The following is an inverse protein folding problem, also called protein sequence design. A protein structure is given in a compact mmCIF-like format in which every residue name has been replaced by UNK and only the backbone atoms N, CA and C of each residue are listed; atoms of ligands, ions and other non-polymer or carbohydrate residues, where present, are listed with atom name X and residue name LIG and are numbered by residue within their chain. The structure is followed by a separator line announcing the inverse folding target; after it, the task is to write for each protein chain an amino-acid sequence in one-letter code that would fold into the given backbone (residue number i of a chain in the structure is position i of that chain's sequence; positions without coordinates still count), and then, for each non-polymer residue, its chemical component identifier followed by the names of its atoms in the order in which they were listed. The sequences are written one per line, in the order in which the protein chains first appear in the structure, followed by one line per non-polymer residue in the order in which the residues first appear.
data_IF_927866316690
#
_entry.id   IF_927866316690
#
_cell.length_a   1.000
_cell.length_b   1.000
_cell.length_c   1.000
_cell.angle_alpha   90.00
_cell.angle_beta   90.00
_cell.angle_gamma   90.00
#
_symmetry.space_group_name_H-M   'P 1'
#
loop_
_entity.id
_entity.type
_entity.pdbx_description
1 polymer ?
#
# COMPACT_ATOMS: atom_id res chain seq x y z
N UNK A 1 -13.07 10.15 2.87
CA UNK A 1 -12.68 9.37 1.82
C UNK A 1 -11.29 9.32 1.94
N UNK A 2 -9.95 7.92 1.81
CA UNK A 2 -8.91 8.67 2.42
C UNK A 2 -7.86 8.19 1.19
N UNK A 3 -7.31 9.00 0.48
CA UNK A 3 -6.94 8.34 -0.97
C UNK A 3 -5.14 7.84 -0.53
N UNK A 4 -4.49 6.72 -1.13
CA UNK A 4 -3.47 6.27 -0.58
C UNK A 4 -2.58 5.88 -1.97
N UNK A 5 -1.65 5.58 -1.95
CA UNK A 5 -0.78 5.19 -2.62
C UNK A 5 0.18 4.23 -1.71
N UNK A 6 0.37 3.08 -3.10
CA UNK A 6 0.80 1.61 -2.30
C UNK A 6 2.12 1.34 -2.99
N UNK A 7 3.03 1.76 -2.85
CA UNK A 7 3.96 1.44 -3.76
C UNK A 7 5.88 0.55 -3.38
N UNK A 8 6.30 -0.05 -4.70
CA UNK A 8 7.48 -0.98 -4.05
C UNK A 8 8.67 -0.86 -4.72
N UNK A 9 9.82 -1.62 -3.56
CA UNK A 9 11.05 -1.17 -4.33
C UNK A 9 11.96 -2.11 -4.25
N UNK A 10 13.30 -2.80 -4.98
CA UNK A 10 13.98 -3.90 -4.94
C UNK A 10 15.22 -3.06 -4.07
N UNK A 11 15.55 -1.55 -4.18
CA UNK A 11 16.74 -1.17 -3.46
C UNK A 11 16.74 0.24 -2.86
N UNK A 12 15.13 0.73 -2.19
CA UNK A 12 14.63 1.63 -1.48
C UNK A 12 14.86 3.05 -2.01
N UNK A 13 15.14 3.04 -3.63
CA UNK A 13 15.98 4.36 -4.15
C UNK A 13 14.89 4.74 -5.70
N UNK A 14 14.37 3.44 -6.06
CA UNK A 14 13.22 3.76 -7.28
C UNK A 14 12.16 2.81 -6.92
N UNK A 15 10.97 4.06 -6.55
CA UNK A 15 9.47 3.22 -6.62
C UNK A 15 8.28 2.97 -7.50
N UNK A 16 8.23 1.67 -7.73
CA UNK A 16 7.00 1.53 -8.67
C UNK A 16 5.38 1.77 -7.85
N UNK A 17 4.70 2.49 -8.74
CA UNK A 17 3.39 2.33 -8.00
C UNK A 17 2.37 0.90 -8.12
N UNK A 18 2.07 0.72 -7.44
CA UNK A 18 0.99 -0.30 -7.28
C UNK A 18 -0.38 -0.17 -7.03
N UNK A 19 -0.76 0.88 -6.16
CA UNK A 19 -2.01 0.90 -6.18
C UNK A 19 -2.24 2.47 -6.13
N UNK A 20 -2.64 3.38 -6.70
CA UNK A 20 -3.37 4.53 -6.42
C UNK A 20 -4.61 4.24 -6.19
N UNK A 21 -5.27 4.74 -5.04
CA UNK A 21 -6.89 4.85 -4.81
C UNK A 21 -7.45 5.65 -3.98
N UNK A 22 -8.69 5.67 -3.70
CA UNK A 22 -9.77 6.22 -2.61
C UNK A 22 -10.19 5.13 -1.99
N UNK A 23 -9.98 4.96 -0.78
CA UNK A 23 -10.83 4.57 0.24
C UNK A 23 -12.19 5.14 0.88
N UNK A 24 -12.84 4.01 0.13
CA UNK A 24 -14.35 4.83 0.43
C UNK A 24 -14.98 4.97 1.42
N UNK A 25 -14.42 3.92 2.85
CA UNK A 25 -14.70 3.69 4.18
C UNK A 25 -13.18 3.71 4.35
N UNK A 26 -13.35 4.57 5.46
CA UNK A 26 -11.79 4.57 6.59
C UNK A 26 -11.69 3.17 7.64
N UNK A 27 -12.76 2.61 7.93
CA UNK A 27 -12.53 1.73 8.50
C UNK A 27 -12.55 -0.10 8.51
N UNK A 28 -12.15 -0.83 8.67
CA UNK A 28 -12.48 -2.16 7.76
C UNK A 28 -10.26 -2.59 7.20
N UNK A 29 -10.81 -3.82 6.93
CA UNK A 29 -9.60 -4.37 5.85
C UNK A 29 -9.75 -3.88 4.56
N UNK A 30 -9.01 -3.24 3.70
CA UNK A 30 -8.45 -3.06 2.63
C UNK A 30 -7.47 -4.14 2.12
N UNK A 31 -7.92 -4.88 0.97
CA UNK A 31 -6.82 -5.89 0.58
C UNK A 31 -7.31 -5.66 -1.23
N UNK A 32 -5.89 -5.51 -1.65
CA UNK A 32 -5.86 -5.62 -2.90
C UNK A 32 -4.68 -6.73 -3.65
N UNK A 33 -5.30 -7.47 -4.66
CA UNK A 33 -4.89 -8.18 -5.35
C UNK A 33 -3.94 -7.52 -6.48
N UNK A 34 -2.70 -8.27 -6.89
CA UNK A 34 -1.61 -7.88 -7.88
C UNK A 34 -2.04 -8.66 -9.09
N UNK A 35 -2.04 -8.31 -10.35
CA UNK A 35 -2.04 -9.35 -11.53
C UNK A 35 -1.02 -9.80 -11.46
N UNK A 36 -0.15 -9.50 -11.05
CA UNK A 36 1.44 -10.78 -11.48
C UNK A 36 2.08 -10.43 -10.31
N UNK A 37 2.74 -11.56 -10.02
CA UNK A 37 3.58 -11.39 -8.65
C UNK A 37 4.53 -10.33 -8.74
N UNK A 38 5.20 -9.40 -7.96
CA UNK A 38 6.09 -8.38 -7.82
C UNK A 38 7.67 -8.56 -7.15
N UNK A 39 8.53 -8.68 -7.22
CA UNK A 39 9.69 -8.68 -6.31
C UNK A 39 10.35 -7.74 -5.80
N UNK A 40 9.99 -7.32 -4.51
CA UNK A 40 10.66 -6.24 -3.80
C UNK A 40 11.15 -6.43 -2.41
N UNK A 41 11.70 -5.31 -1.99
CA UNK A 41 12.29 -5.50 -0.38
C UNK A 41 11.68 -4.97 0.88
N UNK A 42 11.03 -3.55 -0.47
CA UNK A 42 10.71 -2.57 0.38
C UNK A 42 9.06 -1.77 0.13
N UNK A 43 8.34 -1.86 1.20
CA UNK A 43 6.99 -1.21 0.63
C UNK A 43 7.08 0.27 1.15
N UNK A 44 6.46 0.73 0.78
CA UNK A 44 5.83 2.51 1.45
C UNK A 44 4.20 2.66 0.65
N UNK A 45 4.14 2.89 1.69
CA UNK A 45 1.87 3.27 1.86
C UNK A 45 2.11 5.17 2.24
N UNK A 46 1.96 5.75 1.48
CA UNK A 46 1.59 7.30 1.87
C UNK A 46 -0.02 7.27 1.40
N UNK A 47 -0.54 8.22 2.30
CA UNK A 47 -1.93 8.53 2.46
C UNK A 47 -1.55 9.94 2.14
N UNK A 48 -2.35 10.54 1.05
CA UNK A 48 -2.42 11.76 0.40
C UNK A 48 -3.03 12.45 0.49
N UNK A 49 -4.32 11.82 1.10
CA UNK A 49 -5.87 12.93 1.34
C UNK A 49 -6.14 12.32 2.28
N UNK A 50 -6.47 13.00 3.62
CA UNK A 50 -7.87 12.78 4.77
C UNK A 50 -9.23 13.65 4.68
N UNK A 51 -10.20 13.32 4.50
CA UNK A 51 -10.92 14.52 4.62
C UNK A 51 -11.73 13.97 5.73
N UNK A 52 -11.55 15.11 6.36
CA UNK A 52 -12.49 15.27 8.16
C UNK A 52 -11.43 15.35 9.13
N UNK A 53 -9.95 15.63 8.64
CA UNK A 53 -9.15 16.46 9.48
C UNK A 53 -8.70 15.62 10.82
N UNK A 54 -9.34 14.89 11.22
CA UNK A 54 -9.10 13.46 12.45
C UNK A 54 -7.41 12.65 11.83
N UNK A 55 -6.42 13.29 12.59
CA UNK A 55 -5.18 12.85 12.28
C UNK A 55 -5.37 11.07 12.05
N UNK A 56 -3.80 11.10 11.07
CA UNK A 56 -4.47 9.41 9.99
C UNK A 56 -3.90 8.45 11.20
N UNK A 57 -3.86 7.05 11.32
CA UNK A 57 -3.44 6.05 12.09
C UNK A 57 -3.61 5.24 11.02
N UNK A 58 -2.35 4.07 10.76
CA UNK A 58 -2.20 3.10 10.08
C UNK A 58 -2.68 1.84 11.32
N UNK A 59 -3.38 1.18 11.38
CA UNK A 59 -3.50 -0.09 12.53
C UNK A 59 -2.34 -1.03 12.38
N UNK A 60 -2.81 -1.81 10.89
CA UNK A 60 -2.19 -2.69 10.45
C UNK A 60 -1.76 -2.68 8.86
N UNK A 61 -0.98 -3.61 8.61
CA UNK A 61 -0.07 -3.46 7.08
C UNK A 61 0.02 -5.17 6.63
N UNK A 62 -0.57 -5.37 6.01
CA UNK A 62 -0.70 -7.16 5.68
C UNK A 62 -0.19 -6.92 3.66
N UNK A 63 1.05 -7.73 3.98
CA UNK A 63 1.98 -8.10 2.52
C UNK A 63 1.59 -9.78 2.82
N UNK A 64 1.23 -10.22 1.43
CA UNK A 64 0.80 -11.33 1.17
C UNK A 64 2.19 -11.59 -0.29
N UNK A 65 2.66 -13.11 -0.23
CA UNK A 65 3.58 -13.08 -1.36
C UNK A 65 4.43 -14.78 -0.83
N UNK A 66 5.30 -15.17 -1.78
CA UNK A 66 5.97 -16.15 -1.55
C UNK A 66 7.83 -15.78 -1.80
N UNK A 67 8.48 -16.58 -1.52
CA UNK A 67 9.90 -16.01 -1.39
C UNK A 67 10.23 -16.60 -2.80
N UNK A 68 11.25 -15.34 -3.08
CA UNK A 68 11.43 -15.61 -4.91
C UNK A 68 12.34 -16.85 -5.65
N UNK A 69 12.79 -17.40 -4.27
CA UNK A 69 14.05 -18.41 -4.56
C UNK A 69 13.03 -19.67 -4.12
N UNK A 70 12.47 -20.66 -4.84
CA UNK A 70 12.46 -21.73 -4.42
C UNK A 70 13.01 -23.12 -5.46
#
# INVERSE_FOLDING_TARGET
NVDIIIEVSQDNKQYTTLIDTELEHRAGDHLYDLPQPIVAQFLKLTITENYGGSGIFVHKVFAFGEEANK
#
